data_IF_228872249427
#
_entry.id   IF_228872249427
#
_cell.length_a   1.000
_cell.length_b   1.000
_cell.length_c   1.000
_cell.angle_alpha   90.00
_cell.angle_beta   90.00
_cell.angle_gamma   90.00
#
_symmetry.space_group_name_H-M   'P 1'
#
loop_
_entity.id
_entity.type
_entity.pdbx_description
1 polymer ?
#
# COMPACT_ATOMS: atom_id res chain seq x y z
N UNK A 1 12.02 -15.46 -12.36
CA UNK A 1 12.30 -14.04 -13.19
C UNK A 1 12.13 -13.49 -14.19
N UNK A 2 11.15 -12.59 -14.08
CA UNK A 2 10.86 -12.41 -15.64
C UNK A 2 10.85 -13.17 -16.97
N UNK A 3 9.74 -14.32 -16.49
CA UNK A 3 9.18 -15.13 -17.72
C UNK A 3 8.92 -14.45 -19.10
N UNK A 4 8.61 -13.74 -19.46
CA UNK A 4 8.05 -12.76 -20.54
C UNK A 4 8.95 -11.77 -21.07
N UNK A 5 10.09 -11.59 -20.90
CA UNK A 5 11.14 -10.78 -21.44
C UNK A 5 11.84 -11.49 -22.67
N UNK A 6 11.85 -12.66 -22.63
CA UNK A 6 11.91 -13.49 -23.84
C UNK A 6 10.96 -14.58 -24.61
N UNK A 7 9.70 -14.51 -24.47
CA UNK A 7 8.71 -15.11 -25.13
C UNK A 7 7.68 -14.20 -25.68
N UNK A 8 7.39 -14.47 -27.12
CA UNK A 8 6.95 -13.77 -27.81
C UNK A 8 5.48 -14.13 -27.81
N UNK A 9 4.35 -13.44 -28.19
CA UNK A 9 3.46 -13.28 -27.92
C UNK A 9 2.33 -14.35 -27.71
N UNK A 10 2.93 -15.52 -28.94
CA UNK A 10 2.20 -16.45 -29.21
C UNK A 10 2.36 -17.80 -27.77
N UNK A 11 3.96 -17.19 -27.03
CA UNK A 11 4.53 -18.24 -26.34
C UNK A 11 3.83 -17.59 -24.71
N UNK A 12 3.29 -16.76 -24.65
CA UNK A 12 2.59 -16.42 -23.18
C UNK A 12 1.21 -16.52 -23.82
N UNK A 13 0.78 -16.69 -24.91
CA UNK A 13 -0.96 -16.93 -24.81
C UNK A 13 -0.67 -18.86 -24.76
N UNK A 14 0.43 -19.50 -25.30
CA UNK A 14 -0.06 -20.81 -24.85
C UNK A 14 0.54 -20.86 -23.38
N UNK A 15 0.93 -20.58 -22.98
CA UNK A 15 1.68 -20.73 -21.37
C UNK A 15 0.15 -20.19 -20.31
N UNK A 16 -0.43 -18.88 -20.43
CA UNK A 16 -2.06 -18.75 -20.60
C UNK A 16 -2.88 -19.68 -20.74
N UNK A 17 -3.36 -20.36 -21.62
CA UNK A 17 -3.53 -21.45 -21.92
C UNK A 17 -3.89 -22.91 -21.48
N UNK A 18 -2.47 -23.04 -21.38
CA UNK A 18 -1.56 -24.54 -20.66
C UNK A 18 -2.51 -24.37 -19.06
N UNK A 19 -1.96 -23.03 -18.51
CA UNK A 19 -2.23 -22.96 -16.95
C UNK A 19 -3.85 -22.77 -16.76
N UNK A 20 -4.29 -22.38 -17.86
CA UNK A 20 -5.93 -22.31 -17.39
C UNK A 20 -6.49 -23.44 -17.64
N UNK A 21 -5.93 -24.39 -18.40
CA UNK A 21 -6.57 -26.05 -18.59
C UNK A 21 -5.84 -26.87 -17.18
N UNK A 22 -5.07 -26.76 -17.14
CA UNK A 22 -4.18 -27.38 -15.80
C UNK A 22 -4.42 -26.73 -14.28
N UNK A 23 -6.24 -27.23 -13.90
CA UNK A 23 -6.66 -26.21 -12.67
C UNK A 23 -6.21 -27.22 -11.07
N UNK A 24 -4.80 -27.96 -11.16
CA UNK A 24 -4.34 -28.59 -10.65
C UNK A 24 -3.01 -27.95 -9.96
N UNK A 25 -2.73 -26.78 -10.51
CA UNK A 25 -1.30 -25.86 -10.13
C UNK A 25 -1.47 -24.98 -9.82
N UNK A 26 -0.41 -24.45 -8.73
CA UNK A 26 -0.66 -23.34 -7.94
C UNK A 26 0.94 -22.74 -8.48
N UNK A 27 0.77 -21.91 -8.99
CA UNK A 27 1.93 -21.15 -9.68
C UNK A 27 1.78 -19.64 -9.03
N UNK A 28 2.77 -19.19 -8.74
CA UNK A 28 3.85 -17.83 -8.16
C UNK A 28 4.26 -17.05 -9.03
N UNK A 29 3.77 -16.12 -9.86
CA UNK A 29 4.57 -15.74 -10.69
C UNK A 29 5.08 -13.83 -10.31
N UNK A 30 6.51 -12.66 -10.85
CA UNK A 30 6.58 -11.50 -10.99
C UNK A 30 6.86 -11.77 -11.68
N UNK A 31 6.15 -10.39 -12.39
CA UNK A 31 6.00 -9.88 -13.70
C UNK A 31 5.50 -8.16 -13.98
N UNK A 32 6.00 -7.73 -14.81
CA UNK A 32 5.85 -6.17 -15.32
C UNK A 32 4.53 -6.20 -16.11
N UNK A 33 4.52 -7.34 -16.61
CA UNK A 33 3.68 -7.24 -17.70
C UNK A 33 1.88 -7.34 -17.21
N UNK A 34 1.09 -5.94 -17.23
CA UNK A 34 -0.15 -5.94 -17.07
C UNK A 34 -1.42 -7.09 -17.68
N UNK A 35 -0.97 -7.10 -19.36
CA UNK A 35 -1.93 -7.59 -19.57
C UNK A 35 -2.01 -9.82 -19.31
N UNK A 36 -0.29 -10.19 -19.04
CA UNK A 36 -0.50 -11.26 -18.54
C UNK A 36 -1.06 -11.32 -17.44
N UNK A 37 -0.42 -10.59 -16.26
CA UNK A 37 -1.45 -10.39 -14.96
C UNK A 37 -3.11 -10.44 -15.02
N UNK A 38 -3.37 -9.56 -15.99
CA UNK A 38 -4.82 -9.61 -16.10
C UNK A 38 -5.44 -10.76 -16.68
N UNK A 39 -4.87 -11.62 -17.52
CA UNK A 39 -5.53 -12.67 -18.07
C UNK A 39 -5.29 -13.93 -17.37
N UNK A 40 -3.99 -14.17 -16.38
CA UNK A 40 -3.49 -15.51 -15.76
C UNK A 40 -3.86 -15.61 -14.26
N UNK A 41 -3.45 -14.60 -13.85
CA UNK A 41 -3.88 -14.41 -12.14
C UNK A 41 -4.77 -14.27 -11.89
N UNK A 42 -5.24 -14.95 -11.14
CA UNK A 42 -6.57 -15.19 -9.92
C UNK A 42 -6.24 -13.89 -8.33
N UNK A 43 -5.12 -13.83 -8.08
CA UNK A 43 -5.56 -13.56 -7.01
C UNK A 43 -4.09 -12.53 -7.25
N UNK A 44 -4.15 -11.51 -6.71
CA UNK A 44 -2.45 -10.67 -6.45
C UNK A 44 -2.22 -10.48 -5.22
N UNK A 45 -1.20 -10.19 -5.30
CA UNK A 45 -0.22 -10.20 -3.84
C UNK A 45 0.81 -8.68 -4.05
N UNK A 46 0.48 -7.40 -3.27
CA UNK A 46 1.45 -6.38 -3.49
C UNK A 46 1.95 -6.53 -1.96
N UNK A 47 3.22 -6.01 -1.63
CA UNK A 47 4.10 -5.67 -1.12
C UNK A 47 4.20 -4.36 -0.67
N UNK A 48 3.51 -3.72 0.44
CA UNK A 48 4.25 -2.30 0.49
C UNK A 48 4.06 -2.09 1.78
N UNK A 49 5.21 -0.97 2.43
CA UNK A 49 5.71 -0.94 3.70
C UNK A 49 6.08 -2.09 4.41
N UNK A 50 6.50 -2.70 3.80
CA UNK A 50 6.47 -4.11 4.93
C UNK A 50 5.34 -4.87 4.95
N UNK A 51 4.15 -4.53 4.62
CA UNK A 51 2.77 -5.45 5.00
C UNK A 51 2.65 -6.26 3.34
N UNK A 52 1.70 -7.27 3.75
CA UNK A 52 1.34 -7.71 2.71
C UNK A 52 0.09 -7.64 2.33
N UNK A 53 -0.50 -7.26 1.51
CA UNK A 53 -2.13 -7.22 0.81
C UNK A 53 -2.37 -8.07 0.00
N UNK A 54 -3.34 -9.00 -0.04
CA UNK A 54 -3.70 -9.66 -0.76
C UNK A 54 -5.20 -9.31 -1.29
N UNK A 55 -5.31 -9.40 -2.74
CA UNK A 55 -6.52 -9.07 -3.43
C UNK A 55 -6.95 -10.22 -4.29
N UNK A 56 -8.57 -10.86 -4.30
CA UNK A 56 -8.74 -11.70 -5.09
C UNK A 56 -9.19 -11.20 -6.54
N UNK A 57 -8.97 -11.69 -7.43
CA UNK A 57 -9.08 -11.62 -8.65
C UNK A 57 -7.84 -10.91 -9.46
N UNK A 58 -8.41 -10.41 -10.72
CA UNK A 58 -7.36 -10.36 -11.69
C UNK A 58 -6.96 -8.87 -11.77
N UNK A 59 -6.01 -8.12 -12.52
CA UNK A 59 -5.01 -6.90 -12.22
C UNK A 59 -5.96 -5.62 -11.84
N UNK A 60 -7.16 -5.67 -12.83
CA UNK A 60 -7.71 -4.46 -12.54
C UNK A 60 -8.52 -4.82 -11.67
N UNK A 61 -9.44 -5.59 -10.69
CA UNK A 61 -9.96 -5.71 -9.02
C UNK A 61 -8.94 -5.77 -8.38
N UNK A 62 -7.29 -5.61 -8.31
CA UNK A 62 -5.98 -5.34 -7.80
C UNK A 62 -6.25 -3.77 -7.77
N UNK A 63 -6.22 -3.25 -8.90
CA UNK A 63 -6.66 -1.94 -8.63
C UNK A 63 -7.58 -0.60 -7.98
N UNK A 64 -8.59 -1.43 -8.32
CA UNK A 64 -9.78 -0.67 -7.70
C UNK A 64 -9.68 -1.21 -6.07
N UNK A 65 -9.34 -2.42 -6.05
CA UNK A 65 -8.95 -2.98 -4.32
C UNK A 65 -8.15 -1.93 -3.68
N UNK A 66 -6.56 -1.57 -4.49
CA UNK A 66 -5.65 -0.52 -3.80
C UNK A 66 -5.95 0.56 -3.73
N UNK A 67 -7.46 1.15 -4.71
CA UNK A 67 -7.66 2.57 -4.48
C UNK A 67 -8.44 2.67 -3.09
N UNK A 68 -9.19 1.68 -3.13
CA UNK A 68 -10.34 1.83 -1.81
C UNK A 68 -9.66 2.15 -0.96
N UNK A 69 -8.67 1.13 -0.50
CA UNK A 69 -7.47 1.05 0.68
C UNK A 69 -6.25 2.40 0.59
N UNK A 70 -6.21 2.87 -0.30
CA UNK A 70 -5.39 4.27 -0.37
C UNK A 70 -6.42 5.28 0.09
N UNK A 71 -7.51 5.19 -0.18
CA UNK A 71 -8.70 6.44 -0.01
C UNK A 71 -9.17 6.25 1.37
N UNK A 72 -9.09 4.97 2.27
CA UNK A 72 -10.17 5.00 3.35
C UNK A 72 -8.62 5.56 4.39
N UNK A 73 -6.75 4.95 3.86
CA UNK A 73 -6.08 4.94 4.46
C UNK A 73 -6.21 7.21 4.91
N UNK A 74 -5.86 7.33 3.15
CA UNK A 74 -6.27 8.99 3.68
C UNK A 74 -7.46 9.82 4.42
N UNK A 75 -8.77 9.13 4.22
CA UNK A 75 -9.46 9.17 4.87
C UNK A 75 -9.23 9.17 6.46
N UNK A 76 -9.07 8.45 6.81
CA UNK A 76 -8.35 8.27 8.56
C UNK A 76 -7.07 8.78 9.08
N UNK A 77 -6.09 9.27 8.06
CA UNK A 77 -5.50 10.48 8.34
C UNK A 77 -5.55 11.84 8.05
N UNK A 78 -6.40 12.06 7.47
CA UNK A 78 -7.27 13.34 7.54
C UNK A 78 -8.61 13.74 8.92
N UNK A 79 -9.07 12.86 9.12
CA UNK A 79 -10.19 12.66 10.46
C UNK A 79 -8.89 12.89 11.49
N UNK A 80 -7.77 12.00 12.08
CA UNK A 80 -6.81 11.76 12.66
C UNK A 80 -5.98 13.24 13.13
N UNK A 81 -6.18 13.85 11.84
CA UNK A 81 -5.04 15.30 11.73
C UNK A 81 -5.70 15.97 12.48
N UNK A 82 -7.24 16.20 11.69
CA UNK A 82 -8.49 17.27 12.49
C UNK A 82 -8.42 16.72 13.60
N UNK A 83 -8.41 15.80 14.34
CA UNK A 83 -8.70 15.27 15.83
C UNK A 83 -7.32 16.41 16.69
N UNK A 84 -5.86 15.50 15.77
CA UNK A 84 -4.78 15.98 16.54
C UNK A 84 -4.91 17.67 16.66
N UNK A 85 -4.92 18.05 15.77
CA UNK A 85 -4.87 19.77 15.62
C UNK A 85 -5.93 20.43 16.36
N UNK A 86 -7.13 19.64 16.63
CA UNK A 86 -8.26 20.20 17.83
C UNK A 86 -7.89 19.91 18.98
N UNK A 87 -7.06 19.06 19.43
CA UNK A 87 -6.80 18.56 20.71
C UNK A 87 -5.74 19.31 21.07
N UNK A 88 -4.67 20.13 20.07
CA UNK A 88 -3.81 20.75 20.29
C UNK A 88 -4.05 22.08 20.57
N UNK A 89 -5.31 22.56 20.03
CA UNK A 89 -5.64 24.44 20.21
C UNK A 89 -6.22 24.08 21.73
N UNK A 90 -7.18 22.73 22.02
CA UNK A 90 -7.50 22.82 23.45
C UNK A 90 -5.73 22.56 24.42
N UNK A 91 -5.01 21.89 24.62
CA UNK A 91 -3.95 21.61 25.08
C UNK A 91 -3.18 23.18 25.04
N UNK A 92 -3.46 24.03 23.89
CA UNK A 92 -2.71 25.74 24.05
C UNK A 92 -3.67 26.60 24.75
N UNK A 93 -4.68 26.39 25.08
CA UNK A 93 -6.01 26.84 25.48
C UNK A 93 -5.62 27.83 27.12
N UNK A 94 -5.20 28.59 27.40
CA UNK A 94 -5.50 28.53 29.24
C UNK A 94 -6.96 28.25 29.90
N UNK A 95 -7.02 27.48 31.13
CA UNK A 95 -8.18 27.50 31.92
C UNK A 95 -8.21 28.88 32.48
N UNK A 96 -9.70 29.47 32.33
CA UNK A 96 -10.10 29.90 32.49
C UNK A 96 -9.99 30.38 34.30
N UNK A 97 -9.93 31.42 34.83
CA UNK A 97 -9.83 31.62 36.42
C UNK A 97 -8.71 30.49 37.12
N UNK A 98 -9.44 29.51 38.18
CA UNK A 98 -8.21 28.62 39.44
C UNK A 98 -8.37 27.65 38.57
N UNK A 99 -8.86 27.07 37.78
CA UNK A 99 -9.31 25.63 37.69
C UNK A 99 -7.99 24.54 36.78
N UNK A 100 -8.17 24.14 37.17
CA UNK A 100 -6.65 23.01 36.12
C UNK A 100 -7.10 22.57 35.48
N UNK A 101 -6.39 22.45 34.38
CA UNK A 101 -7.16 21.44 32.76
C UNK A 101 -7.25 20.17 33.66
N UNK A 102 -7.98 19.19 32.55
CA UNK A 102 -8.19 17.49 33.40
C UNK A 102 -7.46 17.05 32.61
N UNK A 103 -6.77 16.49 33.98
CA UNK A 103 -5.79 15.05 33.37
C UNK A 103 -6.08 14.55 32.84
N UNK A 104 -7.44 13.64 32.55
CA UNK A 104 -7.72 11.94 31.87
C UNK A 104 -7.61 12.90 30.37
N UNK A 105 -8.18 14.06 29.88
CA UNK A 105 -7.90 14.64 28.33
C UNK A 105 -6.62 14.68 28.00
N UNK A 106 -5.43 15.53 29.24
CA UNK A 106 -4.10 15.53 28.58
C UNK A 106 -3.43 14.16 28.71
N UNK A 107 -3.73 12.98 29.30
CA UNK A 107 -3.54 11.88 28.76
C UNK A 107 -3.78 11.22 27.47
N UNK A 108 -4.97 11.60 27.58
CA UNK A 108 -5.61 11.60 26.25
C UNK A 108 -4.97 11.88 24.58
N UNK A 109 -4.58 13.04 25.15
CA UNK A 109 -3.42 14.25 23.99
C UNK A 109 -2.38 13.00 24.13
N UNK A 110 -1.82 12.90 24.78
CA UNK A 110 -0.41 12.40 24.95
C UNK A 110 -0.61 11.19 23.98
N UNK A 111 -1.51 10.38 24.00
CA UNK A 111 -1.53 9.11 23.37
C UNK A 111 -1.98 9.13 21.92
N UNK A 112 -2.70 10.13 21.98
CA UNK A 112 -3.07 10.28 20.15
C UNK A 112 -1.49 11.12 20.03
N UNK A 113 -0.88 12.04 20.63
CA UNK A 113 0.38 12.31 19.92
C UNK A 113 1.52 11.12 19.49
N UNK A 114 1.64 9.86 20.65
CA UNK A 114 1.95 8.95 20.45
C UNK A 114 2.12 8.24 19.58
N UNK A 115 0.71 7.53 18.83
CA UNK A 115 0.23 7.58 17.79
C UNK A 115 0.65 7.70 16.55
N UNK A 116 0.54 9.47 16.47
CA UNK A 116 0.44 10.24 15.52
C UNK A 116 1.98 10.93 14.76
N UNK A 117 2.91 10.70 15.67
CA UNK A 117 4.25 11.04 15.57
C UNK A 117 4.88 9.37 14.99
N UNK A 118 5.65 9.70 13.59
CA UNK A 118 5.38 9.18 12.65
C UNK A 118 5.74 6.89 12.55
N UNK A 119 5.64 6.13 12.50
CA UNK A 119 5.97 5.15 12.10
C UNK A 119 7.43 5.68 11.56
N UNK A 120 8.18 5.12 11.80
CA UNK A 120 10.07 4.71 11.33
C UNK A 120 9.59 4.73 9.81
N UNK A 121 9.85 6.09 8.98
CA UNK A 121 10.08 5.51 7.59
C UNK A 121 11.39 4.92 7.16
N UNK A 122 11.58 3.55 6.76
CA UNK A 122 12.42 2.94 6.67
C UNK A 122 13.45 3.86 5.20
N UNK A 123 14.32 4.45 5.81
CA UNK A 123 15.19 5.26 5.19
C UNK A 123 16.22 3.81 3.45
N UNK A 124 15.83 2.84 3.81
CA UNK A 124 15.88 2.22 2.99
C UNK A 124 14.86 1.66 1.83
N UNK A 125 13.58 2.64 1.84
CA UNK A 125 12.53 2.75 1.10
C UNK A 125 12.63 3.85 0.23
N UNK A 126 13.56 4.19 -0.16
CA UNK A 126 14.30 5.04 -1.62
C UNK A 126 14.37 3.88 -2.50
N UNK A 127 13.39 3.30 -3.29
CA UNK A 127 13.58 2.91 -4.34
C UNK A 127 14.58 3.17 -5.22
N UNK A 128 15.94 2.62 -5.12
CA UNK A 128 16.56 2.80 -6.20
C UNK A 128 16.22 2.47 -7.43
N UNK A 129 15.25 3.30 -8.13
CA UNK A 129 14.56 3.23 -9.62
C UNK A 129 16.29 3.96 -9.85
N UNK A 130 17.56 2.54 -10.28
CA UNK A 130 18.52 2.59 -11.15
C UNK A 130 17.83 2.06 -12.47
N UNK A 131 17.73 3.39 -13.29
CA UNK A 131 17.06 2.74 -15.19
C UNK A 131 18.13 2.78 -15.39
N UNK A 132 18.64 1.47 -15.33
CA UNK A 132 19.79 1.13 -16.21
C UNK A 132 18.72 0.95 -17.89
N UNK A 133 18.87 2.44 -18.54
CA UNK A 133 18.65 2.14 -19.84
C UNK A 133 20.23 1.58 -20.56
N UNK A 134 19.52 0.41 -20.95
CA UNK A 134 20.20 -0.37 -22.49
C UNK A 134 19.85 0.85 -23.43
N UNK A 135 20.81 1.16 -23.68
CA UNK A 135 20.89 1.88 -25.25
C UNK A 135 21.61 2.90 -25.74
N UNK A 136 22.73 2.54 -25.98
CA UNK A 136 23.73 3.20 -26.84
C UNK A 136 25.60 2.73 -27.01
N UNK A 137 25.92 1.91 -28.16
CA UNK A 137 26.54 2.06 -29.10
C UNK A 137 26.43 0.85 -29.65
#
# INVERSE_FOLDING_TARGET
DEPTNHLDLQAIRLLSDMIADEKKMTLLTITHDRAFLNDVCDRMLELDNGSLYGYEGNYAAYLEGKEARLANEDAVMASTKKKFSSELAWMRKQPSGRQAKSKARQQAFYKLEAMTKARPVDPNLELKNDERRIGGN
#
